data_IF_210015465103
#
_entry.id   IF_210015465103
#
_cell.length_a   1.000
_cell.length_b   1.000
_cell.length_c   1.000
_cell.angle_alpha   90.00
_cell.angle_beta   90.00
_cell.angle_gamma   90.00
#
_symmetry.space_group_name_H-M   'P 1'
#
loop_
_entity.id
_entity.type
_entity.pdbx_description
1 polymer ?
#
# COMPACT_ATOMS: atom_id res chain seq x y z
N UNK A 1 11.52 50.97 -21.55
CA UNK A 1 10.88 50.37 -20.21
C UNK A 1 9.10 49.88 -20.49
N UNK A 2 8.46 50.70 -21.14
CA UNK A 2 6.83 50.41 -20.82
C UNK A 2 6.49 49.01 -21.42
N UNK A 3 7.24 48.48 -22.74
CA UNK A 3 6.86 47.12 -23.32
C UNK A 3 6.60 45.66 -22.19
N UNK A 4 7.63 46.08 -21.44
CA UNK A 4 8.19 44.90 -20.40
C UNK A 4 7.00 45.02 -18.97
N UNK A 5 6.87 45.69 -18.86
CA UNK A 5 5.41 46.12 -17.95
C UNK A 5 4.09 45.69 -18.23
N UNK A 6 3.73 45.73 -19.62
CA UNK A 6 2.63 45.34 -20.29
C UNK A 6 2.50 43.93 -20.10
N UNK A 7 3.49 43.55 -20.80
CA UNK A 7 3.64 41.95 -21.07
C UNK A 7 3.59 41.20 -19.52
N UNK A 8 4.34 41.83 -18.39
CA UNK A 8 4.26 41.15 -17.28
C UNK A 8 2.74 41.06 -16.25
N UNK A 9 1.76 42.70 -16.58
CA UNK A 9 0.52 42.85 -16.30
C UNK A 9 -0.46 41.47 -16.69
N UNK A 10 0.06 41.16 -18.66
CA UNK A 10 -0.81 40.38 -19.63
C UNK A 10 -0.67 39.13 -18.75
N UNK A 11 0.72 38.59 -18.33
CA UNK A 11 0.43 36.74 -18.01
C UNK A 11 0.05 36.99 -16.72
N UNK A 12 -0.44 38.26 -15.41
CA UNK A 12 -0.56 37.77 -14.21
C UNK A 12 -2.02 38.08 -14.50
N UNK A 13 -2.73 38.61 -15.92
CA UNK A 13 -3.97 38.24 -15.63
C UNK A 13 -4.98 37.01 -16.31
N UNK A 14 -3.60 36.38 -16.69
CA UNK A 14 -3.99 34.89 -17.31
C UNK A 14 -4.33 33.75 -16.19
N UNK A 15 -3.46 33.46 -15.39
CA UNK A 15 -3.57 32.97 -14.39
C UNK A 15 -4.08 33.49 -12.86
N UNK A 16 -4.58 34.56 -13.16
CA UNK A 16 -6.16 35.26 -12.30
C UNK A 16 -7.60 34.49 -12.86
N UNK A 17 -7.53 34.53 -13.98
CA UNK A 17 -8.84 34.06 -14.21
C UNK A 17 -9.31 32.53 -13.93
N UNK A 18 -8.70 31.74 -14.12
CA UNK A 18 -9.01 30.16 -13.56
C UNK A 18 -9.55 30.72 -11.56
N UNK A 19 -10.81 29.73 -12.25
CA UNK A 19 -11.56 29.59 -10.65
C UNK A 19 -10.45 28.66 -9.31
N UNK A 20 -10.92 28.57 -8.67
CA UNK A 20 -10.58 27.60 -7.65
C UNK A 20 -10.55 26.26 -7.74
N UNK A 21 -11.97 26.33 -8.14
CA UNK A 21 -12.54 24.82 -8.58
C UNK A 21 -11.28 24.30 -9.80
N UNK A 22 -11.00 24.96 -10.85
CA UNK A 22 -10.30 24.79 -11.83
C UNK A 22 -8.76 24.52 -11.93
N UNK A 23 -8.25 25.47 -11.16
CA UNK A 23 -6.70 25.60 -10.79
C UNK A 23 -6.91 23.93 -9.71
N UNK A 24 -7.58 22.95 -8.83
CA UNK A 24 -7.95 22.11 -8.41
C UNK A 24 -8.03 21.01 -9.40
N UNK A 25 -8.79 21.28 -10.28
CA UNK A 25 -8.77 19.89 -11.41
C UNK A 25 -7.64 19.72 -12.27
N UNK A 26 -6.99 21.43 -12.08
CA UNK A 26 -5.57 21.15 -13.26
C UNK A 26 -4.81 20.45 -12.31
N UNK A 27 -4.17 20.84 -10.77
CA UNK A 27 -3.89 20.19 -10.18
C UNK A 27 -3.38 18.55 -9.52
N UNK A 28 -5.22 18.05 -9.38
CA UNK A 28 -5.66 16.76 -9.69
C UNK A 28 -4.98 15.98 -10.39
N UNK A 29 -4.69 16.41 -11.87
CA UNK A 29 -3.79 15.44 -12.79
C UNK A 29 -2.81 15.61 -13.04
N UNK A 30 -1.94 16.59 -11.88
CA UNK A 30 -0.69 16.46 -11.97
C UNK A 30 0.11 15.56 -11.12
N UNK A 31 1.54 14.34 -11.21
CA UNK A 31 2.50 13.64 -10.23
C UNK A 31 2.63 14.80 -9.50
N UNK A 32 2.88 13.91 -8.16
CA UNK A 32 3.03 14.90 -6.68
C UNK A 32 4.20 15.32 -6.71
N UNK A 33 5.10 15.09 -7.49
CA UNK A 33 6.51 15.88 -7.74
C UNK A 33 6.13 17.30 -8.44
N UNK A 34 4.89 17.48 -8.96
CA UNK A 34 4.76 18.46 -9.68
C UNK A 34 4.04 19.00 -8.71
N UNK A 35 2.82 18.47 -8.29
CA UNK A 35 2.12 19.11 -7.04
C UNK A 35 3.04 19.73 -6.06
N UNK A 36 3.81 19.13 -5.35
CA UNK A 36 5.00 19.66 -4.42
C UNK A 36 5.36 21.10 -4.95
N UNK A 37 5.99 20.86 -6.12
CA UNK A 37 6.74 22.39 -6.79
C UNK A 37 5.68 23.30 -7.18
N UNK A 38 4.41 23.34 -7.40
CA UNK A 38 3.13 24.13 -7.82
C UNK A 38 2.75 24.97 -6.21
N UNK A 39 3.02 24.31 -5.26
CA UNK A 39 3.43 24.83 -3.69
C UNK A 39 3.90 26.25 -4.34
N UNK A 40 5.17 26.53 -4.68
CA UNK A 40 6.11 27.31 -4.47
C UNK A 40 5.54 28.28 -5.69
N UNK A 41 4.61 28.45 -6.57
CA UNK A 41 4.23 29.19 -7.88
C UNK A 41 3.40 30.31 -7.20
N UNK A 42 2.48 29.82 -6.72
CA UNK A 42 1.93 31.20 -6.01
C UNK A 42 1.44 30.86 -4.40
N UNK A 43 0.98 32.16 -3.72
CA UNK A 43 0.65 31.92 -2.22
C UNK A 43 -1.28 31.16 -2.14
N UNK A 44 -1.73 31.65 -3.83
CA UNK A 44 -2.98 30.81 -4.22
C UNK A 44 -2.83 29.40 -4.27
N UNK A 45 -2.43 28.99 -4.74
CA UNK A 45 -2.22 27.85 -5.06
C UNK A 45 -1.46 26.55 -4.43
N UNK A 46 -0.61 27.57 -3.08
CA UNK A 46 0.25 26.84 -1.78
C UNK A 46 -1.41 26.67 -1.27
N UNK A 47 -1.91 27.77 -0.94
CA UNK A 47 -3.73 27.82 -0.06
C UNK A 47 -4.55 26.67 -0.38
N UNK A 48 -4.78 26.64 -2.03
CA UNK A 48 -5.35 25.67 -2.59
C UNK A 48 -5.27 23.74 -2.38
N UNK A 49 -3.54 23.95 -2.39
CA UNK A 49 -3.10 22.75 -2.52
C UNK A 49 -3.14 22.39 -0.63
N UNK A 50 -2.45 22.88 -0.12
CA UNK A 50 -3.09 22.61 1.61
C UNK A 50 -4.48 22.78 2.09
N UNK A 51 -5.38 23.15 1.22
CA UNK A 51 -6.92 23.15 1.89
C UNK A 51 -7.72 21.93 2.08
N UNK A 52 -8.03 22.01 3.34
CA UNK A 52 -8.69 20.53 3.09
C UNK A 52 -9.71 19.89 2.48
N UNK A 53 -10.35 20.54 2.13
CA UNK A 53 -11.69 20.45 1.26
C UNK A 53 -11.30 19.68 -0.48
N UNK A 54 -9.83 20.52 -0.81
CA UNK A 54 -9.14 20.11 -1.95
C UNK A 54 -8.34 18.85 -1.86
N UNK A 55 -7.81 18.78 -0.84
CA UNK A 55 -6.92 17.69 -0.30
C UNK A 55 -7.85 16.03 -1.55
N UNK A 56 -8.98 16.01 -0.90
CA UNK A 56 -9.96 15.07 -1.57
C UNK A 56 -9.94 14.54 -3.43
N UNK A 57 -9.55 15.83 -3.78
CA UNK A 57 -9.19 15.83 -5.26
C UNK A 57 -7.88 15.92 -5.94
N UNK A 58 -6.95 16.30 -4.71
CA UNK A 58 -5.30 16.31 -5.12
C UNK A 58 -4.84 14.93 -5.21
N UNK A 59 -4.22 14.03 -5.54
CA UNK A 59 -2.93 12.99 -5.98
C UNK A 59 -2.95 12.99 -4.31
N UNK A 60 -3.39 11.91 -3.31
CA UNK A 60 -2.69 11.51 -2.11
C UNK A 60 -1.54 10.54 -2.24
N UNK A 61 -0.43 11.16 -2.13
CA UNK A 61 0.74 10.76 -1.82
C UNK A 61 1.17 9.42 -1.01
N UNK A 62 1.93 9.22 -0.90
CA UNK A 62 2.36 7.99 0.34
C UNK A 62 2.89 8.89 1.28
N UNK A 63 2.40 8.87 2.42
CA UNK A 63 2.34 9.92 3.28
C UNK A 63 3.71 9.24 4.56
N UNK A 64 3.70 7.93 5.03
CA UNK A 64 3.80 7.18 5.71
C UNK A 64 3.82 6.04 5.79
N UNK A 65 4.87 4.96 6.37
CA UNK A 65 4.66 3.91 6.90
C UNK A 65 3.92 3.15 8.64
N UNK A 66 3.40 2.65 8.96
CA UNK A 66 2.79 2.16 9.86
C UNK A 66 3.55 0.45 10.09
N UNK A 67 4.04 0.70 11.36
CA UNK A 67 4.61 -0.57 11.71
C UNK A 67 4.93 -0.81 13.17
N UNK A 68 4.87 -1.77 13.36
CA UNK A 68 5.09 -2.48 14.44
C UNK A 68 6.72 -3.05 15.48
N UNK A 69 7.03 -2.14 16.70
CA UNK A 69 8.05 -2.89 17.35
C UNK A 69 7.33 -3.98 18.68
N UNK A 70 8.50 -5.14 19.06
CA UNK A 70 8.11 -5.91 19.83
C UNK A 70 9.45 -5.67 20.75
N UNK A 71 8.90 -5.44 22.13
CA UNK A 71 10.00 -5.20 23.45
C UNK A 71 9.34 -6.06 24.80
N UNK A 72 9.75 -7.21 25.11
CA UNK A 72 9.21 -7.74 25.87
C UNK A 72 10.02 -6.96 27.48
N UNK A 73 10.60 -5.88 27.33
CA UNK A 73 11.18 -5.23 28.57
C UNK A 73 10.65 -3.70 28.45
N UNK A 74 9.44 -3.18 27.71
CA UNK A 74 8.69 -2.44 27.95
C UNK A 74 7.06 -2.65 27.86
N UNK A 75 6.26 -1.79 28.68
CA UNK A 75 4.76 -1.75 28.51
C UNK A 75 4.12 -0.36 27.94
N UNK A 76 3.04 -1.01 26.66
CA UNK A 76 2.96 -2.13 26.00
C UNK A 76 4.22 -2.65 25.52
N UNK A 77 4.86 -4.04 25.34
CA UNK A 77 5.83 -5.01 24.67
C UNK A 77 5.16 -4.44 23.69
N UNK A 78 3.96 -4.52 22.67
CA UNK A 78 4.10 -3.64 21.25
C UNK A 78 3.62 -2.42 21.49
N UNK A 79 4.22 -1.89 20.24
CA UNK A 79 4.32 -0.55 20.39
C UNK A 79 4.01 -0.27 18.72
N UNK A 80 2.84 0.37 18.35
CA UNK A 80 2.16 0.64 17.18
C UNK A 80 2.86 2.51 16.70
N UNK A 81 3.83 2.67 15.42
CA UNK A 81 4.46 3.78 14.87
C UNK A 81 4.36 3.60 13.66
N UNK A 82 3.97 5.33 13.29
CA UNK A 82 4.32 5.59 11.95
C UNK A 82 5.22 6.70 11.43
N UNK A 83 6.14 6.00 10.00
CA UNK A 83 7.01 7.19 10.04
C UNK A 83 6.56 7.93 8.53
N UNK A 84 7.11 9.10 8.50
CA UNK A 84 6.79 9.75 7.22
C UNK A 84 8.13 9.84 6.59
N UNK A 85 7.55 9.31 5.06
CA UNK A 85 8.31 8.78 3.86
C UNK A 85 9.42 9.85 3.64
N UNK A 86 8.75 11.22 3.67
CA UNK A 86 8.87 12.64 3.30
C UNK A 86 10.88 13.52 3.75
N UNK A 87 10.36 13.20 4.90
CA UNK A 87 11.59 13.82 6.12
C UNK A 87 12.70 13.63 5.98
N UNK A 88 12.97 12.32 5.30
CA UNK A 88 14.67 12.46 4.86
C UNK A 88 14.92 13.65 3.90
N UNK A 89 14.07 13.84 2.70
CA UNK A 89 14.41 15.27 1.93
C UNK A 89 14.58 16.49 2.87
N UNK A 90 14.45 16.69 3.92
CA UNK A 90 13.63 17.64 4.41
C UNK A 90 14.74 17.76 5.64
N UNK A 91 15.56 16.66 5.96
CA UNK A 91 16.74 16.41 7.07
C UNK A 91 16.16 17.32 8.39
N UNK A 92 15.11 16.75 8.61
CA UNK A 92 14.29 17.27 9.46
C UNK A 92 12.82 16.23 9.93
N UNK A 93 12.98 15.64 11.29
CA UNK A 93 12.06 14.93 12.07
C UNK A 93 10.88 15.61 11.92
N UNK A 94 9.91 15.76 11.54
CA UNK A 94 8.78 15.82 11.63
C UNK A 94 7.52 15.18 12.37
N UNK A 95 6.55 15.80 13.40
CA UNK A 95 5.85 15.12 13.81
C UNK A 95 4.72 13.96 12.90
N UNK A 96 4.40 12.74 13.72
CA UNK A 96 3.52 11.84 12.32
C UNK A 96 2.53 12.79 11.98
N UNK A 97 2.51 12.43 10.52
CA UNK A 97 1.57 12.90 9.89
C UNK A 97 -0.31 12.51 10.42
N UNK A 98 -0.35 10.87 10.30
CA UNK A 98 -1.50 10.42 10.83
C UNK A 98 -0.95 9.73 12.49
N UNK A 99 -1.77 9.53 13.27
CA UNK A 99 -2.01 9.78 14.42
C UNK A 99 -1.55 7.98 14.89
N UNK A 100 -0.89 7.16 15.17
CA UNK A 100 -0.60 5.79 15.31
C UNK A 100 -1.57 5.05 16.19
N UNK A 101 -1.91 6.10 17.17
CA UNK A 101 -2.73 5.11 18.46
C UNK A 101 -4.04 4.40 17.89
N UNK A 102 -4.82 5.11 16.74
CA UNK A 102 -5.72 5.11 16.35
C UNK A 102 -6.87 5.31 17.23
N UNK A 103 -6.80 6.01 17.95
CA UNK A 103 -7.59 5.93 19.34
C UNK A 103 -9.07 6.78 18.81
N UNK A 104 -9.30 6.64 18.31
CA UNK A 104 -10.78 7.41 17.02
C UNK A 104 -11.52 5.89 17.42
N UNK A 105 -10.94 4.80 17.74
CA UNK A 105 -11.70 3.77 17.19
C UNK A 105 -11.70 2.98 18.79
N UNK A 106 -12.81 2.53 19.61
CA UNK A 106 -12.71 1.58 20.85
C UNK A 106 -12.20 0.20 20.31
N UNK A 107 -11.70 0.28 21.59
CA UNK A 107 -10.13 -0.76 21.71
C UNK A 107 -9.09 -1.14 21.22
N UNK A 108 -8.83 0.16 20.35
CA UNK A 108 -7.36 0.81 19.40
C UNK A 108 -6.21 -0.46 20.24
N UNK A 109 -5.65 -0.15 21.52
CA UNK A 109 -4.82 -0.98 22.06
C UNK A 109 -4.64 -1.98 21.57
N UNK A 110 -6.04 -2.69 21.09
CA UNK A 110 -5.22 -3.95 20.80
C UNK A 110 -5.32 -4.33 19.38
N UNK A 111 -5.83 -3.61 18.51
CA UNK A 111 -6.05 -3.44 16.91
C UNK A 111 -4.70 -3.60 16.47
N UNK A 112 -4.83 -4.94 15.36
CA UNK A 112 -3.58 -4.95 14.44
C UNK A 112 -4.31 -4.69 13.02
N UNK A 113 -3.44 -4.05 12.63
CA UNK A 113 -3.42 -3.53 10.67
C UNK A 113 -3.46 -5.16 9.89
N UNK A 114 -3.53 -4.82 9.14
CA UNK A 114 -3.89 -6.24 8.10
C UNK A 114 -3.08 -5.92 6.47
N UNK A 115 -3.84 -4.69 6.51
CA UNK A 115 -3.43 -4.16 5.21
C UNK A 115 -4.19 -2.72 4.88
N UNK A 116 -3.99 -2.09 3.68
CA UNK A 116 -4.21 -0.56 3.44
C UNK A 116 -4.25 -0.80 1.56
N UNK A 117 -5.49 -0.15 1.91
CA UNK A 117 -5.53 0.69 0.21
C UNK A 117 -6.58 2.28 -0.28
N UNK A 118 -6.04 2.50 -0.99
CA UNK A 118 -6.06 4.31 -1.33
C UNK A 118 -6.52 4.69 -0.05
N UNK A 119 -5.99 4.64 1.16
CA UNK A 119 -6.48 5.53 2.67
C UNK A 119 -7.64 4.73 3.56
N UNK A 120 -7.90 3.63 3.37
CA UNK A 120 -8.56 2.72 4.17
C UNK A 120 -7.30 1.84 4.62
N UNK A 121 -7.41 1.46 6.16
CA UNK A 121 -6.89 0.73 6.60
C UNK A 121 -7.91 -0.09 6.92
N UNK A 122 -7.58 -2.14 6.98
CA UNK A 122 -8.14 -2.98 6.85
C UNK A 122 -7.28 -3.45 8.53
N UNK A 123 -8.38 -3.27 9.43
CA UNK A 123 -8.02 -3.86 10.88
C UNK A 123 -8.29 -4.83 11.59
N UNK A 124 -7.65 -6.09 12.40
CA UNK A 124 -8.13 -6.81 13.04
C UNK A 124 -8.30 -6.62 14.30
N UNK A 125 -9.51 -6.50 15.37
CA UNK A 125 -10.14 -6.31 16.70
C UNK A 125 -10.24 -7.44 17.24
N UNK A 126 -9.43 -7.83 18.73
CA UNK A 126 -10.02 -9.42 19.23
C UNK A 126 -11.40 -8.53 20.20
N UNK A 127 -11.87 -9.79 19.99
CA UNK A 127 -13.29 -9.66 20.91
C UNK A 127 -13.33 -10.66 21.81
N UNK A 128 -12.36 -11.38 22.15
CA UNK A 128 -11.93 -12.57 23.28
C UNK A 128 -10.51 -12.43 23.46
N UNK A 129 -10.13 -13.02 24.44
CA UNK A 129 -8.46 -13.60 24.78
C UNK A 129 -7.99 -14.65 23.28
N UNK A 130 -9.29 -15.33 23.15
CA UNK A 130 -9.07 -16.34 22.04
C UNK A 130 -8.27 -15.96 21.29
N UNK A 131 -7.49 -16.31 20.34
CA UNK A 131 -6.71 -15.18 18.83
C UNK A 131 -7.57 -15.39 17.89
N UNK A 132 -8.52 -16.66 17.79
CA UNK A 132 -9.33 -16.96 16.38
C UNK A 132 -10.51 -15.97 17.01
N UNK A 133 -11.13 -15.73 18.19
CA UNK A 133 -12.42 -14.51 18.08
C UNK A 133 -12.61 -13.30 17.93
N UNK A 134 -12.25 -12.62 16.49
CA UNK A 134 -12.28 -11.35 16.36
C UNK A 134 -13.31 -10.96 15.30
N UNK A 135 -13.26 -9.69 15.28
CA UNK A 135 -13.66 -8.77 14.32
C UNK A 135 -13.08 -7.85 13.11
N UNK A 136 -13.46 -7.48 11.97
CA UNK A 136 -12.63 -6.97 11.15
C UNK A 136 -13.21 -5.84 11.05
N UNK A 137 -12.45 -4.37 10.75
CA UNK A 137 -12.58 -2.90 11.17
C UNK A 137 -12.13 -2.69 10.09
N UNK A 138 -12.24 -1.77 9.35
CA UNK A 138 -12.22 -0.78 8.12
C UNK A 138 -12.30 0.43 9.06
N UNK A 139 -11.50 1.11 8.75
CA UNK A 139 -11.06 2.32 8.48
C UNK A 139 -10.05 3.41 7.96
N UNK A 140 -10.09 5.13 8.11
CA UNK A 140 -9.95 6.13 7.46
C UNK A 140 -9.30 7.03 8.49
N UNK A 141 -7.90 6.65 8.91
CA UNK A 141 -7.24 7.12 9.60
C UNK A 141 -7.14 8.83 9.98
N UNK A 142 -7.01 9.30 8.34
CA UNK A 142 -7.10 10.80 7.71
C UNK A 142 -8.84 11.22 8.09
N UNK A 143 -9.68 11.32 8.37
CA UNK A 143 -10.44 11.63 8.33
C UNK A 143 -11.90 10.93 9.68
N UNK A 144 -10.74 10.07 10.67
CA UNK A 144 -11.43 9.13 11.58
C UNK A 144 -12.59 8.68 11.73
N UNK A 145 -12.65 8.04 11.21
CA UNK A 145 -13.61 7.40 10.22
C UNK A 145 -13.28 5.47 10.63
N UNK A 146 -14.38 5.39 11.12
CA UNK A 146 -14.25 3.60 11.13
C UNK A 146 -15.51 3.07 10.86
N UNK A 147 -15.96 1.38 10.43
CA UNK A 147 -16.75 0.47 10.46
C UNK A 147 -16.18 -0.48 10.96
N UNK A 148 -17.57 -1.00 11.75
CA UNK A 148 -17.05 -2.60 11.99
C UNK A 148 -17.92 -3.74 11.31
N UNK A 149 -16.93 -4.84 10.37
CA UNK A 149 -18.10 -5.64 9.85
C UNK A 149 -18.62 -6.41 10.40
N UNK A 150 -19.63 -6.98 9.65
CA UNK A 150 -20.39 -8.28 10.06
C UNK A 150 -19.41 -9.38 10.33
N UNK A 151 -19.56 -10.21 10.85
CA UNK A 151 -18.76 -11.72 11.48
C UNK A 151 -19.32 -12.48 9.16
N UNK A 152 -17.78 -12.98 8.81
CA UNK A 152 -18.39 -13.89 7.81
C UNK A 152 -18.64 -15.40 7.97
N UNK A 153 -18.71 -15.39 9.15
CA UNK A 153 -19.37 -16.99 9.19
C UNK A 153 -18.48 -17.90 9.01
N UNK A 154 -17.43 -17.80 8.56
CA UNK A 154 -15.95 -18.63 8.13
C UNK A 154 -15.45 -18.86 9.27
N UNK A 155 -14.88 -20.38 9.26
CA UNK A 155 -14.53 -20.42 10.46
C UNK A 155 -12.82 -21.15 10.05
N UNK A 156 -12.20 -20.90 11.22
CA UNK A 156 -10.28 -21.61 10.89
C UNK A 156 -9.55 -20.27 11.56
N UNK A 157 -8.07 -21.05 11.72
CA UNK A 157 -7.37 -20.42 12.92
C UNK A 157 -6.52 -18.75 12.17
N UNK A 158 -6.44 -19.18 10.75
CA UNK A 158 -5.59 -18.21 10.09
C UNK A 158 -6.44 -17.65 8.58
N UNK A 159 -6.86 -16.68 9.18
CA UNK A 159 -7.75 -16.14 8.18
C UNK A 159 -6.72 -14.78 7.56
N UNK A 160 -6.04 -14.59 6.79
CA UNK A 160 -5.45 -13.87 5.93
C UNK A 160 -6.71 -12.83 4.83
N UNK A 161 -6.73 -11.75 5.16
CA UNK A 161 -7.62 -10.79 4.35
C UNK A 161 -6.77 -9.03 3.72
N UNK A 162 -7.45 -8.71 2.50
CA UNK A 162 -7.40 -7.91 2.07
C UNK A 162 -8.11 -6.49 1.83
N UNK A 163 -7.98 -5.32 1.40
CA UNK A 163 -8.74 -4.41 1.28
C UNK A 163 -8.42 -4.54 -0.09
N UNK A 164 -10.11 -4.22 -0.89
CA UNK A 164 -10.25 -3.43 -2.28
C UNK A 164 -10.95 -2.46 -2.30
N UNK A 165 -10.22 -1.09 -2.59
CA UNK A 165 -10.96 -0.06 -2.56
C UNK A 165 -10.02 1.11 -3.52
N UNK A 166 -10.74 1.31 -4.67
CA UNK A 166 -10.51 2.24 -5.77
C UNK A 166 -11.48 3.43 -5.63
N UNK A 167 -11.25 4.63 -4.89
CA UNK A 167 -12.25 6.16 -4.80
C UNK A 167 -12.50 6.49 -5.76
N UNK A 168 -11.48 6.82 -7.59
CA UNK A 168 -11.94 6.78 -8.35
C UNK A 168 -12.96 5.79 -9.03
N UNK A 169 -13.52 4.91 -8.66
CA UNK A 169 -14.50 3.85 -9.24
C UNK A 169 -15.67 3.57 -8.63
N UNK A 170 -15.56 3.63 -7.28
CA UNK A 170 -16.64 3.73 -6.19
C UNK A 170 -16.78 3.91 -4.99
N UNK A 171 -17.64 4.64 -4.57
CA UNK A 171 -17.66 5.13 -2.83
C UNK A 171 -17.37 3.72 -2.02
N UNK A 172 -17.84 2.36 -2.55
CA UNK A 172 -17.83 1.56 -2.01
C UNK A 172 -16.44 0.40 -1.76
N UNK A 173 -15.67 -0.26 -0.43
CA UNK A 173 -14.72 -0.75 -0.34
C UNK A 173 -15.26 -2.18 -0.23
N UNK A 174 -14.42 -3.10 -0.53
CA UNK A 174 -14.63 -4.36 -0.71
C UNK A 174 -13.49 -5.09 0.10
N UNK A 175 -13.86 -6.32 1.22
CA UNK A 175 -12.82 -6.83 1.97
C UNK A 175 -12.39 -8.94 1.75
N UNK A 176 -11.58 -8.95 1.09
CA UNK A 176 -11.46 -10.39 0.61
C UNK A 176 -11.16 -11.30 1.91
N UNK A 177 -11.91 -12.20 2.13
CA UNK A 177 -10.85 -12.94 3.43
C UNK A 177 -10.84 -14.22 2.94
N UNK A 178 -9.73 -14.50 3.15
CA UNK A 178 -9.05 -16.04 2.77
C UNK A 178 -9.98 -17.01 3.52
N UNK A 179 -10.72 -18.24 2.95
CA UNK A 179 -11.37 -19.43 3.26
C UNK A 179 -10.71 -20.68 3.16
N UNK A 180 -9.99 -21.11 4.55
CA UNK A 180 -9.22 -22.17 4.00
C UNK A 180 -9.33 -23.74 4.18
N UNK A 181 -9.23 -24.82 3.63
CA UNK A 181 -9.65 -26.19 3.66
C UNK A 181 -8.71 -26.77 4.90
N UNK A 182 -8.69 -28.02 4.57
CA UNK A 182 -7.61 -28.87 5.37
C UNK A 182 -6.37 -28.65 4.91
N UNK A 183 -5.26 -28.77 5.58
CA UNK A 183 -4.04 -28.24 5.10
C UNK A 183 -3.31 -27.14 4.41
N UNK A 184 -4.52 -25.52 4.51
CA UNK A 184 -3.82 -24.55 4.40
C UNK A 184 -4.13 -24.37 2.44
N UNK A 185 -5.01 -25.12 2.37
CA UNK A 185 -5.26 -25.16 0.72
C UNK A 185 -6.56 -24.06 0.57
N UNK A 186 -6.22 -22.93 -0.64
CA UNK A 186 -7.58 -22.18 -0.65
C UNK A 186 -8.89 -22.97 -1.18
N UNK A 187 -9.91 -22.57 -0.13
CA UNK A 187 -11.55 -23.03 -0.25
C UNK A 187 -12.17 -22.30 -1.56
N UNK A 188 -11.78 -21.03 -1.12
CA UNK A 188 -11.93 -20.17 -1.87
C UNK A 188 -12.02 -18.69 -1.06
N UNK A 189 -12.87 -17.96 -1.32
CA UNK A 189 -13.10 -16.34 -0.51
C UNK A 189 -14.14 -15.92 0.12
N UNK A 190 -14.40 -15.35 1.28
CA UNK A 190 -15.96 -14.80 1.34
C UNK A 190 -15.34 -13.12 1.19
N UNK A 191 -16.14 -12.40 0.71
CA UNK A 191 -15.88 -11.12 -0.23
C UNK A 191 -17.21 -10.16 0.42
N UNK A 192 -17.06 -9.48 1.59
CA UNK A 192 -17.88 -8.77 2.25
C UNK A 192 -17.50 -7.17 0.86
N UNK A 193 -19.02 -6.52 0.62
CA UNK A 193 -18.93 -5.37 0.07
C UNK A 193 -19.89 -4.28 0.99
N UNK A 194 -19.29 -3.33 1.16
CA UNK A 194 -19.86 -1.91 2.10
C UNK A 194 -20.47 -1.80 1.13
N UNK A 195 -21.19 -1.73 -0.21
CA UNK A 195 -22.52 -1.74 -0.87
C UNK A 195 -23.63 -2.39 -0.18
N UNK A 196 -23.72 -3.54 0.13
CA UNK A 196 -24.75 -4.29 0.50
C UNK A 196 -24.58 -4.39 1.81
N UNK A 197 -23.52 -4.16 2.45
CA UNK A 197 -23.19 -4.45 4.14
C UNK A 197 -22.83 -6.37 4.23
N UNK A 198 -22.93 -6.93 3.19
CA UNK A 198 -22.96 -8.36 3.75
C UNK A 198 -21.79 -8.94 2.89
N UNK A 199 -21.34 -10.19 3.42
CA UNK A 199 -20.34 -11.35 2.51
C UNK A 199 -20.89 -11.80 1.78
N UNK A 200 -20.50 -12.43 0.82
CA UNK A 200 -20.72 -13.53 -0.34
C UNK A 200 -19.72 -14.50 -0.43
N UNK A 201 -19.60 -15.68 -0.02
CA UNK A 201 -18.76 -17.04 -0.32
C UNK A 201 -18.52 -17.28 -2.07
N UNK A 202 -17.60 -17.33 -2.06
CA UNK A 202 -17.27 -17.48 -3.46
C UNK A 202 -16.22 -18.92 -3.76
N UNK A 203 -16.59 -20.34 -4.11
CA UNK A 203 -15.45 -20.94 -4.31
C UNK A 203 -14.02 -20.74 -5.23
N UNK A 204 -13.17 -21.07 -5.22
CA UNK A 204 -12.39 -20.79 -5.77
C UNK A 204 -11.89 -21.66 -7.06
N UNK A 205 -11.66 -20.93 -8.18
CA UNK A 205 -11.73 -21.29 -9.47
C UNK A 205 -9.54 -21.44 -9.92
N UNK A 206 -9.08 -21.17 -8.94
CA UNK A 206 -7.88 -21.11 -9.13
C UNK A 206 -7.49 -23.24 -9.19
N UNK A 207 -6.96 -23.32 -10.53
CA UNK A 207 -6.61 -24.98 -10.75
C UNK A 207 -5.76 -25.30 -10.10
N UNK A 208 -5.32 -24.92 -9.25
CA UNK A 208 -4.20 -25.45 -8.23
C UNK A 208 -4.51 -25.58 -6.75
N UNK A 209 -3.65 -26.52 -6.07
CA UNK A 209 -3.60 -26.54 -4.60
C UNK A 209 -2.99 -25.47 -3.96
N UNK A 210 -3.44 -24.16 -4.35
CA UNK A 210 -3.03 -22.46 -3.56
C UNK A 210 -3.03 -22.91 -2.51
N UNK A 211 -2.15 -22.56 -1.91
CA UNK A 211 -1.83 -21.98 -0.43
C UNK A 211 -1.10 -20.62 -0.29
N UNK A 212 -1.99 -19.75 0.73
CA UNK A 212 -1.83 -18.38 1.08
C UNK A 212 -1.00 -18.17 2.45
N UNK A 213 0.50 -17.87 2.58
CA UNK A 213 0.80 -18.36 3.95
C UNK A 213 0.73 -16.73 4.90
N UNK A 214 -0.22 -15.98 4.68
CA UNK A 214 -1.16 -14.83 5.56
C UNK A 214 -0.12 -13.82 5.12
N UNK A 215 0.98 -13.76 4.83
CA UNK A 215 1.97 -12.44 4.94
C UNK A 215 1.87 -12.25 3.37
N UNK A 216 1.92 -12.25 2.45
CA UNK A 216 2.35 -12.67 1.14
C UNK A 216 1.72 -11.14 0.92
N UNK A 217 2.37 -10.44 -0.19
CA UNK A 217 2.10 -9.17 -1.00
C UNK A 217 0.52 -9.28 -1.81
N UNK A 218 -0.54 -8.42 -1.53
CA UNK A 218 -1.53 -8.21 -1.86
C UNK A 218 -1.70 -6.85 -3.06
N UNK A 219 -1.77 -6.54 -4.01
CA UNK A 219 -2.49 -5.62 -4.35
C UNK A 219 -4.04 -5.11 -5.18
N UNK A 220 -4.47 -4.32 -4.83
CA UNK A 220 -5.98 -4.31 -5.37
C UNK A 220 -5.67 -3.57 -6.97
N UNK A 221 -5.90 -3.99 -7.69
CA UNK A 221 -5.92 -2.86 -8.93
C UNK A 221 -6.93 -3.33 -10.24
N UNK A 222 -7.65 -1.82 -10.88
CA UNK A 222 -8.13 -2.58 -11.82
C UNK A 222 -9.57 -3.39 -11.70
N UNK A 223 -10.32 -3.07 -10.26
CA UNK A 223 -10.84 -4.19 -9.58
C UNK A 223 -10.92 -5.63 -9.19
N UNK A 224 -10.02 -5.88 -9.50
CA UNK A 224 -9.27 -7.04 -8.93
C UNK A 224 -8.12 -7.24 -8.13
N UNK A 225 -8.35 -8.10 -7.08
CA UNK A 225 -7.19 -7.96 -5.88
C UNK A 225 -6.05 -9.40 -6.61
N UNK A 226 -5.20 -8.89 -6.53
CA UNK A 226 -3.57 -9.72 -6.99
C UNK A 226 -3.35 -10.21 -5.95
N UNK A 227 -2.99 -11.40 -5.67
CA UNK A 227 -2.04 -11.98 -4.93
C UNK A 227 -0.71 -12.70 -5.45
N UNK A 228 0.84 -12.60 -4.88
CA UNK A 228 1.62 -13.97 -4.76
C UNK A 228 1.32 -15.09 -4.11
N UNK A 229 1.08 -16.23 -4.65
CA UNK A 229 0.73 -17.54 -3.89
C UNK A 229 2.18 -18.35 -3.46
N UNK A 230 2.53 -19.53 -2.99
CA UNK A 230 3.61 -20.29 -2.93
C UNK A 230 3.85 -20.99 -3.94
N UNK A 231 3.05 -21.29 -4.35
CA UNK A 231 3.48 -21.98 -6.24
C UNK A 231 3.93 -21.29 -7.08
N UNK A 232 5.04 -20.31 -7.18
CA UNK A 232 5.19 -19.55 -8.07
C UNK A 232 4.18 -19.08 -8.95
N UNK A 233 3.08 -18.35 -8.25
CA UNK A 233 2.12 -17.79 -9.37
C UNK A 233 1.83 -16.52 -8.64
N UNK A 234 0.85 -15.69 -9.98
CA UNK A 234 0.13 -14.63 -9.53
C UNK A 234 -0.79 -15.15 -10.06
N UNK A 235 -1.91 -14.65 -8.59
CA UNK A 235 -3.68 -14.91 -9.12
C UNK A 235 -4.34 -13.39 -8.86
N UNK A 236 -5.29 -13.31 -8.93
CA UNK A 236 -6.40 -12.56 -9.30
C UNK A 236 -7.79 -12.80 -9.10
N UNK A 237 -8.75 -12.67 -8.40
CA UNK A 237 -10.27 -11.84 -8.16
C UNK A 237 -10.69 -10.98 -8.23
N UNK A 238 -11.65 -11.28 -8.87
CA UNK A 238 -12.49 -9.67 -9.12
C UNK A 238 -13.34 -9.13 -7.68
N UNK A 239 -14.23 -8.30 -7.99
CA UNK A 239 -14.35 -8.33 -6.31
C UNK A 239 -16.26 -8.68 -6.32
N UNK A 240 -16.54 -9.08 -7.44
CA UNK A 240 -18.12 -9.89 -7.48
C UNK A 240 -17.39 -11.94 -7.22
N UNK A 241 -16.51 -12.15 -7.39
CA UNK A 241 -15.68 -13.33 -7.33
C UNK A 241 -16.10 -14.25 -8.62
N UNK A 242 -16.57 -13.46 -9.69
CA UNK A 242 -16.94 -13.88 -10.95
C UNK A 242 -15.67 -14.56 -12.22
N UNK A 243 -14.83 -13.48 -11.37
CA UNK A 243 -13.54 -13.17 -12.75
C UNK A 243 -12.34 -13.66 -11.91
N UNK A 244 -11.74 -15.26 -12.34
CA UNK A 244 -10.60 -15.60 -11.63
C UNK A 244 -9.23 -15.51 -12.60
N UNK A 245 -8.72 -14.95 -12.31
CA UNK A 245 -7.19 -15.37 -13.16
C UNK A 245 -5.69 -15.65 -12.53
N UNK A 246 -4.63 -16.16 -13.33
CA UNK A 246 -3.70 -16.67 -12.86
C UNK A 246 -2.89 -16.98 -14.12
N UNK A 247 -1.28 -16.21 -13.74
CA UNK A 247 -0.24 -16.63 -14.21
C UNK A 247 0.96 -17.18 -13.22
N UNK A 248 1.25 -17.43 -14.16
CA UNK A 248 2.46 -18.04 -13.23
C UNK A 248 3.75 -16.99 -13.06
N UNK A 249 4.73 -16.65 -12.43
CA UNK A 249 5.91 -15.96 -11.71
C UNK A 249 6.95 -16.18 -13.04
N UNK A 250 7.09 -14.53 -13.58
CA UNK A 250 8.02 -14.44 -14.81
C UNK A 250 9.21 -15.35 -14.40
N UNK A 251 9.95 -15.56 -13.43
CA UNK A 251 11.03 -16.36 -13.10
C UNK A 251 10.67 -17.50 -13.28
N UNK A 252 12.25 -17.89 -13.50
CA UNK A 252 12.38 -19.67 -13.52
C UNK A 252 13.27 -19.93 -12.36
N UNK A 253 12.07 -20.61 -11.37
CA UNK A 253 12.16 -20.63 -9.86
C UNK A 253 12.97 -22.43 -9.86
N UNK A 254 14.02 -22.31 -9.35
CA UNK A 254 14.91 -23.84 -9.36
C UNK A 254 13.99 -23.78 -7.89
N UNK A 255 13.36 -25.53 -8.55
CA UNK A 255 12.79 -26.38 -7.74
C UNK A 255 13.60 -26.51 -6.06
N UNK A 256 15.00 -26.62 -5.77
CA UNK A 256 15.98 -27.26 -5.13
C UNK A 256 16.18 -26.19 -4.32
N UNK A 257 15.60 -24.89 -4.45
CA UNK A 257 16.21 -23.52 -3.31
C UNK A 257 15.51 -23.24 -2.62
N UNK A 258 13.98 -23.57 -2.57
CA UNK A 258 12.88 -23.05 -1.93
C UNK A 258 12.19 -21.68 -2.81
N UNK A 259 10.85 -21.02 -2.46
CA UNK A 259 10.10 -20.20 -3.09
C UNK A 259 10.06 -19.48 -2.09
N UNK A 260 10.22 -17.95 -2.06
CA UNK A 260 9.67 -16.76 -1.36
C UNK A 260 8.89 -16.10 -2.22
N UNK A 261 7.64 -15.97 -1.75
CA UNK A 261 6.82 -15.11 -2.65
C UNK A 261 7.41 -13.87 -3.13
N UNK A 262 7.57 -13.23 -4.00
CA UNK A 262 7.96 -12.21 -3.78
C UNK A 262 6.56 -10.72 -3.54
N UNK A 263 6.84 -9.91 -4.47
CA UNK A 263 6.23 -8.46 -3.77
C UNK A 263 5.56 -8.15 -5.60
N UNK A 264 4.28 -8.00 -5.21
CA UNK A 264 3.25 -7.56 -6.25
C UNK A 264 2.31 -6.56 -5.82
N UNK A 265 2.76 -5.41 -7.20
CA UNK A 265 2.33 -4.12 -6.60
C UNK A 265 1.97 -3.01 -7.71
N UNK A 266 1.84 -2.02 -8.13
CA UNK A 266 1.90 -1.53 -9.05
C UNK A 266 3.16 -0.35 -9.27
N UNK A 267 3.16 -0.52 -10.70
CA UNK A 267 4.99 0.32 -11.33
C UNK A 267 4.41 1.12 -12.79
N UNK A 268 4.35 2.59 -12.84
CA UNK A 268 4.15 3.06 -13.41
C UNK A 268 2.27 2.86 -14.14
N UNK A 269 1.45 2.77 -12.97
CA UNK A 269 0.02 2.55 -13.80
C UNK A 269 -0.25 0.72 -14.23
N UNK A 270 0.63 0.26 -13.99
CA UNK A 270 0.90 -1.79 -14.42
C UNK A 270 0.83 -2.25 -13.79
N UNK A 271 0.24 -3.41 -13.71
CA UNK A 271 0.89 -4.45 -12.90
C UNK A 271 2.09 -5.20 -12.73
N UNK A 272 2.72 -5.44 -11.35
CA UNK A 272 4.61 -5.77 -11.40
C UNK A 272 4.87 -6.67 -10.13
N UNK A 273 5.74 -7.60 -10.47
CA UNK A 273 6.16 -8.54 -9.54
C UNK A 273 7.84 -8.07 -9.53
N UNK A 274 8.29 -8.10 -7.92
CA UNK A 274 9.45 -7.93 -7.56
C UNK A 274 10.08 -9.43 -7.06
N UNK A 275 11.00 -10.10 -7.25
CA UNK A 275 11.21 -10.95 -6.75
C UNK A 275 12.00 -10.50 -5.33
N UNK A 276 12.42 -11.60 -4.58
CA UNK A 276 12.39 -11.90 -2.94
C UNK A 276 13.44 -12.41 -2.69
N UNK A 277 13.90 -13.32 -3.50
CA UNK A 277 14.06 -14.67 -3.13
C UNK A 277 16.16 -14.32 -2.76
N UNK A 278 16.35 -14.93 -1.38
CA UNK A 278 17.58 -14.90 -0.59
C UNK A 278 18.71 -15.14 -1.88
N UNK A 279 18.63 -16.34 -2.54
CA UNK A 279 19.71 -17.16 -3.62
C UNK A 279 19.63 -15.68 -4.74
N UNK A 280 18.73 -15.04 -5.28
CA UNK A 280 19.20 -14.40 -6.16
C UNK A 280 19.75 -13.08 -5.93
N UNK A 281 21.15 -12.81 -6.55
CA UNK A 281 21.91 -11.27 -6.14
C UNK A 281 21.53 -10.51 -6.34
N UNK A 282 20.14 -10.50 -7.14
CA UNK A 282 19.62 -9.61 -7.83
C UNK A 282 18.15 -8.66 -7.56
N UNK A 283 17.24 -7.52 -6.93
CA UNK A 283 16.25 -7.70 -7.37
C UNK A 283 15.88 -7.03 -8.93
N UNK A 284 14.72 -8.02 -9.28
CA UNK A 284 14.51 -7.92 -10.67
C UNK A 284 12.74 -7.24 -10.83
N UNK A 285 12.77 -6.07 -11.12
CA UNK A 285 10.93 -5.74 -11.60
C UNK A 285 10.50 -6.01 -12.97
N UNK A 286 9.24 -7.01 -12.82
CA UNK A 286 8.67 -7.59 -14.35
C UNK A 286 7.41 -6.85 -13.98
N UNK A 287 6.84 -6.46 -15.32
CA UNK A 287 5.89 -5.64 -15.65
C UNK A 287 5.00 -6.43 -16.41
N UNK A 288 3.64 -6.74 -16.01
CA UNK A 288 2.87 -7.20 -17.04
C UNK A 288 2.40 -6.69 -17.99
N UNK A 289 2.40 -6.68 -19.64
CA UNK A 289 1.99 -5.67 -20.26
C UNK A 289 0.86 -5.96 -20.81
N UNK A 290 0.25 -7.51 -20.41
CA UNK A 290 -0.68 -8.31 -21.22
C UNK A 290 -1.49 -9.07 -20.77
N UNK A 291 -2.66 -8.92 -19.89
CA UNK A 291 -3.05 -10.23 -18.99
C UNK A 291 -3.49 -11.35 -19.79
N UNK A 292 -4.26 -11.58 -21.44
CA UNK A 292 -4.36 -12.60 -22.13
C UNK A 292 -3.47 -13.36 -22.35
N UNK A 293 -2.40 -12.34 -22.67
CA UNK A 293 -0.77 -13.38 -22.98
C UNK A 293 0.13 -13.88 -22.12
N UNK A 294 -0.19 -12.78 -20.58
CA UNK A 294 0.99 -13.75 -19.51
C UNK A 294 2.20 -12.79 -19.71
N UNK A 295 2.44 -11.93 -20.45
CA UNK A 295 3.48 -11.10 -21.82
C UNK A 295 3.59 -10.30 -20.13
N UNK A 296 4.97 -10.88 -19.10
CA UNK A 296 5.57 -10.16 -18.80
C UNK A 296 7.33 -9.85 -19.24
N UNK A 297 7.73 -8.12 -18.76
CA UNK A 297 8.61 -7.84 -19.12
C UNK A 297 9.11 -7.29 -18.29
N UNK A 298 10.52 -7.76 -17.93
CA UNK A 298 12.10 -7.43 -17.09
C UNK A 298 12.42 -5.52 -17.62
N UNK A 299 11.93 -4.98 -16.83
CA UNK A 299 11.82 -3.70 -16.80
C UNK A 299 13.36 -2.63 -16.49
N UNK A 300 13.17 -3.35 -14.98
CA UNK A 300 14.60 -2.93 -14.30
C UNK A 300 15.29 -4.45 -13.55
N UNK A 301 16.62 -4.05 -13.29
CA UNK A 301 17.21 -5.19 -12.52
C UNK A 301 18.37 -4.14 -11.79
N UNK A 302 18.40 -4.89 -10.47
CA UNK A 302 19.41 -4.02 -9.40
C UNK A 302 20.08 -4.83 -8.88
N UNK A 303 21.37 -4.90 -8.34
CA UNK A 303 22.05 -5.63 -7.62
C UNK A 303 22.19 -5.94 -6.35
N UNK A 304 21.33 -6.57 -5.03
CA UNK A 304 21.59 -6.52 -3.54
C UNK A 304 22.61 -6.04 -3.14
N UNK A 305 24.05 -5.96 -3.73
CA UNK A 305 24.76 -5.13 -3.25
C UNK A 305 24.73 -3.96 -3.65
N UNK A 306 24.42 -3.51 -4.17
CA UNK A 306 23.78 -1.94 -4.65
C UNK A 306 22.73 -1.29 -4.00
N UNK A 307 21.51 -2.23 -3.79
CA UNK A 307 20.37 -1.95 -2.77
C UNK A 307 21.11 -1.75 -1.26
N UNK A 308 22.21 -2.75 -0.77
CA UNK A 308 23.07 -2.54 0.83
C UNK A 308 23.64 -1.69 0.58
N UNK A 309 24.23 -0.54 -0.31
CA UNK A 309 25.98 -0.19 -0.47
C UNK A 309 25.80 0.85 0.63
N UNK A 310 25.07 1.30 1.56
CA UNK A 310 24.82 2.08 2.70
C UNK A 310 24.81 1.48 4.07
N UNK A 311 24.42 0.03 3.80
CA UNK A 311 24.42 -0.32 4.54
C UNK A 311 26.06 -1.56 5.63
N UNK A 312 25.93 -1.15 6.68
CA UNK A 312 27.67 -1.39 7.00
C UNK A 312 28.50 -2.70 7.32
N UNK A 313 27.18 -3.40 7.10
CA UNK A 313 27.49 -4.87 6.74
C UNK A 313 26.04 -5.38 6.48
N UNK A 314 26.68 -5.25 5.04
CA UNK A 314 25.76 -5.72 3.97
C UNK A 314 24.61 -7.16 4.47
N UNK A 315 23.04 -6.75 4.70
CA UNK A 315 22.74 -8.55 4.75
C UNK A 315 21.94 -9.44 4.07
N UNK A 316 21.88 -10.46 3.60
CA UNK A 316 21.74 -11.36 2.72
C UNK A 316 20.19 -11.15 2.06
N UNK A 317 19.32 -10.26 3.19
CA UNK A 317 17.95 -10.54 3.19
C UNK A 317 17.69 -8.86 3.07
N UNK A 318 16.03 -8.73 2.31
CA UNK A 318 15.38 -7.44 2.54
C UNK A 318 14.23 -8.05 2.19
N UNK A 319 13.42 -6.85 2.04
CA UNK A 319 12.11 -6.77 2.33
C UNK A 319 11.23 -5.46 1.46
N UNK A 320 10.91 -6.16 0.41
CA UNK A 320 10.18 -5.12 -0.66
C UNK A 320 8.55 -4.64 0.66
N UNK A 321 8.67 -3.21 0.60
CA UNK A 321 7.69 -3.04 1.20
C UNK A 321 6.37 -2.41 0.20
N UNK A 322 6.72 -1.05 -0.56
CA UNK A 322 5.62 -1.14 -1.10
C UNK A 322 6.57 0.07 -2.65
N UNK A 323 5.80 0.05 -3.55
CA UNK A 323 5.96 1.19 -4.74
C UNK A 323 5.74 2.23 -4.37
N UNK A 324 6.23 3.57 -5.05
CA UNK A 324 5.32 4.62 -4.20
C UNK A 324 4.47 5.48 -5.85
N UNK A 325 3.42 5.34 -5.47
CA UNK A 325 2.00 5.76 -6.51
C UNK A 325 2.73 6.41 -7.36
N UNK A 326 3.33 7.97 -7.01
CA UNK A 326 3.86 8.80 -7.78
C UNK A 326 5.29 8.50 -8.57
N UNK A 327 6.14 8.04 -8.21
CA UNK A 327 7.24 7.95 -8.76
C UNK A 327 7.54 6.75 -8.92
N UNK A 328 8.85 6.33 -9.34
CA UNK A 328 9.43 5.20 -9.97
C UNK A 328 10.42 4.78 -8.07
N UNK A 329 10.15 4.93 -7.36
CA UNK A 329 10.59 4.77 -5.88
C UNK A 329 10.16 3.18 -5.51
N UNK A 330 11.20 2.63 -4.86
CA UNK A 330 10.87 1.25 -3.89
C UNK A 330 11.06 1.33 -2.62
N UNK A 331 10.54 1.46 -1.83
CA UNK A 331 10.63 1.20 -0.21
C UNK A 331 11.01 -0.11 0.02
N UNK A 332 11.90 -0.13 0.74
CA UNK A 332 12.11 -1.42 1.19
C UNK A 332 13.34 -1.45 2.58
N UNK A 333 12.94 -2.45 3.63
CA UNK A 333 13.56 -2.57 4.67
C UNK A 333 14.61 -3.73 4.69
N UNK A 334 15.80 -3.47 5.14
CA UNK A 334 16.97 -3.47 4.62
C UNK A 334 17.80 -4.26 6.01
N UNK A 335 18.42 -5.12 6.38
CA UNK A 335 19.26 -5.24 7.61
C UNK A 335 18.61 -5.73 8.79
N UNK A 336 19.70 -6.04 9.52
CA UNK A 336 19.06 -6.85 11.08
C UNK A 336 18.15 -5.65 12.03
N UNK A 337 18.88 -4.07 11.49
CA UNK A 337 18.19 -3.10 12.36
C UNK A 337 16.76 -2.92 11.54
N UNK A 338 16.78 -3.90 10.54
CA UNK A 338 15.46 -3.30 9.75
C UNK A 338 15.17 -1.41 8.95
N UNK A 339 16.83 -1.28 8.43
CA UNK A 339 16.75 0.11 8.03
C UNK A 339 15.85 0.60 6.79
N UNK A 340 14.83 1.64 6.76
CA UNK A 340 13.79 1.36 5.65
C UNK A 340 14.89 2.88 4.75
N UNK A 341 14.58 2.10 3.52
CA UNK A 341 15.57 2.83 2.08
C UNK A 341 14.58 2.87 1.24
N UNK A 342 15.10 3.68 -0.04
CA UNK A 342 14.22 3.92 -0.89
C UNK A 342 15.47 3.98 -1.64
N UNK A 343 15.02 3.31 -2.91
CA UNK A 343 16.02 2.76 -3.96
C UNK A 343 14.86 3.72 -5.27
N UNK A 344 15.71 4.51 -5.98
CA UNK A 344 15.10 5.35 -6.77
C UNK A 344 15.28 5.07 -8.14
N UNK A 345 14.59 4.31 -9.01
CA UNK A 345 15.07 3.42 -10.11
C UNK A 345 15.37 4.44 -11.22
N UNK A 346 14.79 5.70 -11.35
CA UNK A 346 14.98 6.94 -12.20
C UNK A 346 16.51 7.36 -12.47
N UNK A 347 17.01 7.38 -10.82
CA UNK A 347 18.38 8.13 -10.92
C UNK A 347 19.44 6.70 -10.61
N UNK A 348 18.75 5.78 -10.25
CA UNK A 348 19.56 4.59 -9.96
C UNK A 348 20.35 4.66 -8.71
N UNK A 349 19.56 5.50 -7.56
CA UNK A 349 20.40 5.97 -6.78
C UNK A 349 19.70 5.09 -5.47
N UNK A 350 19.90 4.88 -3.88
CA UNK A 350 20.03 4.23 -2.62
C UNK A 350 19.87 5.14 -2.22
N UNK A 351 18.83 5.52 -1.07
CA UNK A 351 18.45 6.66 -0.05
C UNK A 351 18.07 5.73 1.45
N UNK A 352 18.88 6.31 2.65
CA UNK A 352 18.73 5.84 3.86
C UNK A 352 17.47 6.75 4.11
N UNK A 353 16.54 6.28 4.68
CA UNK A 353 15.27 6.92 5.62
C UNK A 353 15.64 7.29 6.96
N UNK A 354 16.10 5.82 7.64
CA UNK A 354 15.77 6.04 8.85
C UNK A 354 16.22 4.29 9.22
N UNK A 355 16.85 4.45 10.56
CA UNK A 355 16.57 3.02 11.09
C UNK A 355 15.46 2.76 12.00
N UNK A 356 14.64 1.33 11.96
CA UNK A 356 12.91 0.91 12.55
C UNK A 356 13.62 0.94 13.67
N UNK A 357 14.53 0.20 14.12
CA UNK A 357 15.23 -0.33 14.74
C UNK A 357 15.23 -2.51 14.90
N UNK A 358 15.83 -3.18 15.46
CA UNK A 358 15.99 -4.43 15.50
C UNK A 358 14.83 -5.19 16.09
N UNK A 359 14.10 -4.34 16.68
CA UNK A 359 12.77 -4.40 17.75
C UNK A 359 11.56 -4.58 16.49
N UNK A 360 11.76 -3.88 15.64
CA UNK A 360 10.79 -3.66 14.36
C UNK A 360 10.21 -5.12 13.49
N UNK A 361 9.28 -5.49 13.85
CA UNK A 361 8.84 -6.82 12.66
C UNK A 361 7.68 -6.56 11.44
N UNK A 362 7.37 -7.17 10.41
CA UNK A 362 6.71 -7.02 9.45
C UNK A 362 5.01 -7.53 10.01
N UNK A 363 3.88 -6.68 9.45
CA UNK A 363 4.38 -6.10 8.29
C UNK A 363 4.22 -4.69 8.48
N UNK A 364 5.08 -4.15 6.85
CA UNK A 364 5.25 -2.66 6.98
C UNK A 364 3.96 -2.08 6.09
N UNK A 365 3.05 -1.66 7.13
CA UNK A 365 1.85 -0.78 6.07
C UNK A 365 1.61 0.13 5.61
N UNK A 366 1.83 0.56 4.33
CA UNK A 366 2.40 1.87 3.63
C UNK A 366 1.15 2.74 3.47
N UNK A 367 1.09 3.89 3.86
CA UNK A 367 -0.44 4.44 4.09
C UNK A 367 -0.67 5.56 3.15
N UNK A 368 -1.40 5.74 2.18
CA UNK A 368 -1.54 6.97 1.26
C UNK A 368 -2.79 7.61 1.76
N UNK A 369 -3.05 8.91 2.51
CA UNK A 369 -4.29 9.64 3.40
C UNK A 369 -5.47 9.48 2.33
N UNK A 370 -6.68 9.44 2.65
CA UNK A 370 -7.91 9.97 1.97
C UNK A 370 -8.54 10.81 2.52
N UNK A 371 -8.80 12.27 2.53
CA UNK A 371 -9.71 13.36 2.21
C UNK A 371 -11.20 13.36 2.56
N UNK A 372 -11.64 12.52 1.51
CA UNK A 372 -12.89 12.23 1.14
C UNK A 372 -14.00 11.34 2.35
N UNK A 373 -15.37 11.58 2.00
CA UNK A 373 -16.34 11.76 3.08
C UNK A 373 -16.28 10.55 3.92
N UNK A 374 -16.92 10.58 4.90
CA UNK A 374 -17.26 9.70 6.21
C UNK A 374 -17.19 7.84 5.45
N UNK A 375 -16.66 6.81 6.31
CA UNK A 375 -17.31 5.94 5.79
C UNK A 375 -18.87 5.18 6.44
N UNK A 376 -19.37 6.08 7.00
CA UNK A 376 -20.50 6.09 7.55
C UNK A 376 -21.62 6.16 6.67
N UNK A 377 -21.93 6.43 5.61
CA UNK A 377 -23.21 6.95 4.47
C UNK A 377 -23.23 5.10 3.80
N UNK A 378 -23.75 4.36 4.79
CA UNK A 378 -23.96 3.06 3.98
C UNK A 378 -24.73 1.81 5.13
N UNK A 379 -25.93 2.32 5.54
CA UNK A 379 -26.40 1.57 6.37
C UNK A 379 -26.60 1.81 7.98
#
# INVERSE_FOLDING_TARGET
MAKRSKNRRRRNQAAARLTDDLIVQILSRLPVKSLCRCKCVSTRWRGLISHPDHRRRLPQTLAGLFYITENPGRFPAEARHFTNIWDWERRRQSPPLICPSLSFIPGHEHISIQDSCNGLLLCRRPESTSFDVFCYVVCNPATESWVVLPHSGSGGKFRAAWLGFDPAVSSHFHVFEFVDKYHGLVAGMEIYSSQTGSWSYKESQWNFRTSILGDESGVFFNGLLHLVIAQFAIVAVDVEGEKWWMATSPEHVNPMFGWDPGFVGRYQGRLCYINQDDYDNYMSIWVLENYATEDWILKHRVSIRRLTEKIITPPSNYHVITIHPDCNWILYAAGWDQTLMVYDVDHEEVHVIRNLGSDSSVPYIPYVPLYSGSLKDGH
#
